data_IF_236740577829
#
_entry.id   IF_236740577829
#
_cell.length_a   1.000
_cell.length_b   1.000
_cell.length_c   1.000
_cell.angle_alpha   90.00
_cell.angle_beta   90.00
_cell.angle_gamma   90.00
#
_symmetry.space_group_name_H-M   'P 1'
#
loop_
_entity.id
_entity.type
_entity.pdbx_description
1 polymer ?
#
# COMPACT_ATOMS: atom_id res chain seq x y z
N UNK A 1 -9.52 12.40 13.67
CA UNK A 1 -8.98 11.85 12.81
C UNK A 1 -9.14 10.27 13.21
N UNK A 2 -9.40 9.70 12.36
CA UNK A 2 -9.29 7.92 12.09
C UNK A 2 -8.32 7.31 11.50
N UNK A 3 -7.51 6.66 11.84
CA UNK A 3 -6.68 5.66 11.22
C UNK A 3 -7.08 4.84 10.21
N UNK A 4 -7.05 4.49 8.87
CA UNK A 4 -7.13 3.18 8.15
C UNK A 4 -5.63 2.42 7.78
N UNK A 5 -6.41 1.22 7.74
CA UNK A 5 -5.35 0.55 7.10
C UNK A 5 -6.04 0.11 5.33
N UNK A 6 -5.62 0.38 4.23
CA UNK A 6 -6.23 0.47 3.24
C UNK A 6 -5.02 -0.40 2.05
N UNK A 7 -5.60 -1.32 1.48
CA UNK A 7 -4.99 -2.04 0.48
C UNK A 7 -5.18 -1.50 -1.15
N UNK A 8 -4.00 -1.53 -1.54
CA UNK A 8 -4.09 -1.06 -2.98
C UNK A 8 -3.76 -2.34 -3.58
N UNK A 9 -4.34 -2.69 -4.38
CA UNK A 9 -4.24 -3.77 -5.26
C UNK A 9 -3.46 -3.41 -7.11
N UNK A 10 -2.45 -4.01 -7.29
CA UNK A 10 -1.91 -3.72 -8.46
C UNK A 10 -1.41 -5.00 -9.43
N UNK A 11 -1.12 -4.39 -10.25
CA UNK A 11 -0.55 -5.98 -11.47
C UNK A 11 0.91 -5.28 -12.26
N UNK A 12 2.12 -5.70 -11.64
CA UNK A 12 3.58 -5.28 -12.60
C UNK A 12 3.46 -5.90 -14.17
N UNK A 13 3.44 -5.13 -14.84
CA UNK A 13 3.28 -6.18 -16.05
C UNK A 13 4.67 -6.06 -16.80
N UNK A 14 5.73 -5.85 -15.66
CA UNK A 14 6.84 -6.21 -16.45
C UNK A 14 7.66 -7.10 -15.24
N UNK A 15 8.68 -7.90 -15.03
CA UNK A 15 9.40 -7.94 -14.25
C UNK A 15 9.71 -7.45 -13.38
N UNK A 16 9.65 -7.45 -11.84
CA UNK A 16 9.84 -6.70 -11.18
C UNK A 16 11.41 -7.58 -10.24
N UNK A 17 12.22 -7.19 -10.53
CA UNK A 17 13.26 -7.22 -9.18
C UNK A 17 13.63 -7.44 -7.79
N UNK A 18 13.86 -8.18 -7.11
CA UNK A 18 13.80 -8.37 -5.73
C UNK A 18 14.31 -6.97 -5.01
N UNK A 19 15.13 -6.32 -5.47
CA UNK A 19 15.77 -5.23 -4.87
C UNK A 19 14.76 -4.41 -5.29
N UNK A 20 14.20 -3.88 -6.16
CA UNK A 20 12.82 -3.38 -6.75
C UNK A 20 12.41 -2.94 -6.04
N UNK A 21 11.57 -4.49 -5.69
CA UNK A 21 10.75 -4.59 -4.04
C UNK A 21 10.76 -4.00 -2.68
N UNK A 22 11.98 -4.32 -2.49
CA UNK A 22 12.08 -3.92 -1.45
C UNK A 22 12.61 -2.15 -1.59
N UNK A 23 13.13 -1.37 -2.53
CA UNK A 23 13.01 -0.28 -2.25
C UNK A 23 11.45 0.19 -2.07
N UNK A 24 10.50 -0.34 -2.85
CA UNK A 24 9.13 0.20 -3.00
C UNK A 24 8.61 -0.03 -1.43
N UNK A 25 9.05 -0.96 -0.65
CA UNK A 25 8.85 -1.06 0.83
C UNK A 25 8.96 0.01 1.69
N UNK A 26 10.56 -0.08 1.50
CA UNK A 26 11.53 1.00 2.35
C UNK A 26 10.63 2.24 1.67
N UNK A 27 10.16 3.13 0.65
CA UNK A 27 9.94 4.13 0.71
C UNK A 27 7.92 4.31 1.25
N UNK A 28 7.51 3.29 0.67
CA UNK A 28 6.16 3.08 2.15
C UNK A 28 6.42 2.86 3.48
N UNK A 29 7.22 2.39 4.37
CA UNK A 29 7.70 1.56 5.94
C UNK A 29 7.31 2.75 6.69
N UNK A 30 7.66 4.32 6.08
CA UNK A 30 6.85 5.37 7.76
C UNK A 30 5.04 4.43 7.39
N UNK A 31 4.40 4.22 6.08
CA UNK A 31 2.84 3.91 6.64
C UNK A 31 2.87 2.37 6.58
N UNK A 32 3.64 1.54 7.47
CA UNK A 32 3.57 0.17 7.58
C UNK A 32 2.42 -0.03 8.42
N UNK A 33 1.09 -0.58 8.16
CA UNK A 33 0.38 -0.67 8.85
C UNK A 33 0.35 -1.64 10.00
N UNK A 34 1.70 -2.51 10.04
CA UNK A 34 2.12 -3.04 11.58
C UNK A 34 2.84 -1.88 12.56
N UNK A 35 2.77 -0.63 12.44
CA UNK A 35 2.75 0.71 13.27
C UNK A 35 0.90 0.60 14.23
N UNK A 36 0.31 0.06 13.59
CA UNK A 36 -0.88 0.17 14.22
C UNK A 36 -1.16 -1.40 15.15
N UNK A 37 -1.52 -1.21 16.20
CA UNK A 37 -2.44 -3.01 16.79
C UNK A 37 -2.91 -3.39 15.79
N UNK A 38 -3.66 -3.36 15.17
CA UNK A 38 -4.26 -3.83 13.81
C UNK A 38 -3.28 -4.42 13.13
N UNK A 39 -2.64 -3.81 12.40
CA UNK A 39 -1.91 -4.36 11.56
C UNK A 39 -0.73 -5.77 12.18
N UNK A 40 -0.22 -5.38 13.21
CA UNK A 40 0.79 -5.79 14.08
C UNK A 40 0.00 -7.47 14.42
N UNK A 41 -1.82 -7.11 15.24
CA UNK A 41 -2.34 -8.43 15.45
C UNK A 41 -2.70 -8.86 14.33
N UNK A 42 -3.31 -8.45 12.86
CA UNK A 42 -3.67 -9.22 11.99
C UNK A 42 -2.38 -9.91 10.87
N UNK A 43 -0.93 -8.94 11.09
CA UNK A 43 0.36 -9.53 10.38
C UNK A 43 -0.09 -8.39 9.01
N UNK A 44 -0.56 -7.88 8.87
CA UNK A 44 -0.60 -7.09 7.61
C UNK A 44 0.30 -6.84 7.04
N UNK A 45 1.12 -7.32 5.85
CA UNK A 45 1.93 -6.96 5.14
C UNK A 45 2.43 -5.72 4.62
N UNK A 46 3.16 -4.94 4.34
CA UNK A 46 3.05 -3.91 3.52
C UNK A 46 3.31 -3.90 2.28
N UNK A 47 3.98 -4.57 1.71
CA UNK A 47 3.58 -5.33 0.06
C UNK A 47 3.80 -6.78 0.34
N UNK A 48 2.97 -7.04 -0.88
CA UNK A 48 2.91 -8.71 -0.74
C UNK A 48 2.93 -8.91 -2.35
N UNK A 49 3.59 -9.68 -3.40
CA UNK A 49 3.55 -10.16 -4.90
C UNK A 49 3.81 -11.68 -5.44
N UNK A 50 2.80 -11.78 -6.15
CA UNK A 50 2.80 -13.31 -6.64
C UNK A 50 3.17 -13.61 -7.47
N UNK A 51 3.25 -14.89 -8.07
CA UNK A 51 4.27 -15.40 -9.14
C UNK A 51 3.40 -14.83 -10.59
N UNK A 52 2.10 -14.20 -10.61
CA UNK A 52 1.27 -13.93 -11.92
C UNK A 52 2.17 -12.24 -11.78
N UNK A 53 3.14 -11.37 -10.99
CA UNK A 53 3.02 -10.37 -10.61
C UNK A 53 1.67 -9.30 -10.50
N UNK A 54 0.78 -10.34 -9.42
CA UNK A 54 -0.33 -9.34 -9.05
C UNK A 54 0.13 -9.01 -7.52
N UNK A 55 0.57 -7.44 -6.99
CA UNK A 55 0.44 -7.10 -6.00
C UNK A 55 -0.59 -6.30 -5.43
N UNK A 56 -0.30 -6.47 -3.94
CA UNK A 56 -1.06 -5.81 -3.07
C UNK A 56 -0.35 -4.71 -1.64
N UNK A 57 -0.36 -3.51 -2.01
CA UNK A 57 0.41 -2.97 -0.87
C UNK A 57 -0.94 -2.18 0.34
N UNK A 58 -0.15 -2.39 1.18
CA UNK A 58 -1.25 -2.58 2.41
C UNK A 58 -0.21 -1.13 3.06
N UNK A 59 -1.23 0.03 3.42
CA UNK A 59 -0.95 1.12 3.85
C UNK A 59 -1.48 1.47 5.13
N UNK A 60 -0.97 2.55 6.36
CA UNK A 60 -1.67 3.21 7.30
C UNK A 60 -2.24 4.58 6.85
N UNK A 61 -3.05 5.13 6.73
CA UNK A 61 -3.24 6.43 6.76
C UNK A 61 -4.31 6.95 7.63
N UNK A 62 -3.67 7.80 7.92
CA UNK A 62 -4.91 9.31 8.82
C UNK A 62 -6.26 9.96 7.98
N UNK A 63 -7.16 10.12 7.86
CA UNK A 63 -7.93 10.55 6.89
C UNK A 63 -9.15 11.30 8.25
N UNK A 64 -9.83 11.91 7.42
CA UNK A 64 -11.18 12.65 8.65
C UNK A 64 -12.53 11.47 8.11
N UNK A 65 -12.17 10.87 6.72
CA UNK A 65 -13.28 9.53 6.33
C UNK A 65 -12.64 8.60 4.96
N UNK A 66 -13.06 7.85 4.86
CA UNK A 66 -12.77 6.51 4.19
C UNK A 66 -12.49 6.92 2.64
N UNK A 67 -13.22 7.88 2.12
CA UNK A 67 -13.00 8.32 0.65
C UNK A 67 -11.62 9.44 0.35
N UNK A 68 -11.66 9.83 1.51
CA UNK A 68 -9.87 10.42 1.75
C UNK A 68 -8.97 9.55 2.27
N UNK A 69 -9.20 8.66 2.57
CA UNK A 69 -8.39 7.66 3.50
C UNK A 69 -7.39 6.62 2.34
N UNK A 70 -8.62 6.13 1.27
CA UNK A 70 -8.14 5.72 -0.03
C UNK A 70 -7.56 6.34 -1.00
N UNK A 71 -7.70 7.76 -1.39
CA UNK A 71 -7.52 8.38 -2.12
C UNK A 71 -6.31 8.96 -1.92
N UNK A 72 -5.74 9.05 -0.69
CA UNK A 72 -4.48 9.21 -0.33
C UNK A 72 -3.66 8.11 -0.01
N UNK A 73 -4.19 6.86 -0.04
CA UNK A 73 -3.71 5.73 -0.12
C UNK A 73 -3.03 5.14 -1.39
N UNK A 74 -4.08 5.87 -2.27
CA UNK A 74 -3.61 5.46 -3.81
C UNK A 74 -2.78 6.12 -3.86
N UNK A 75 -2.39 7.81 -3.65
CA UNK A 75 -0.94 8.70 -3.78
C UNK A 75 -0.01 8.06 -3.53
N UNK A 76 -0.18 7.52 -2.27
CA UNK A 76 1.38 6.89 -1.67
C UNK A 76 1.75 5.98 -2.22
N UNK A 77 0.60 4.76 -2.75
CA UNK A 77 1.51 3.71 -3.58
C UNK A 77 2.01 4.48 -4.81
N UNK A 78 1.29 4.87 -5.83
CA UNK A 78 1.52 5.68 -6.95
C UNK A 78 3.04 6.21 -7.00
N UNK A 79 3.25 7.03 -6.06
CA UNK A 79 4.05 7.87 -5.79
C UNK A 79 5.50 6.49 -5.68
N UNK A 80 5.46 5.52 -4.64
CA UNK A 80 6.35 5.12 -4.40
C UNK A 80 7.07 4.29 -5.28
N UNK A 81 5.79 3.83 -6.70
CA UNK A 81 6.21 3.12 -7.45
C UNK A 81 7.06 3.90 -8.65
N UNK A 82 6.17 5.27 -8.89
CA UNK A 82 7.25 5.78 -9.52
C UNK A 82 8.24 6.66 -9.90
N UNK A 83 8.88 6.84 -7.88
CA UNK A 83 9.77 6.83 -7.21
C UNK A 83 10.68 5.61 -7.75
N UNK A 84 10.52 4.57 -7.79
CA UNK A 84 10.71 3.00 -7.77
C UNK A 84 11.34 2.84 -9.34
N UNK A 85 10.79 3.34 -10.50
CA UNK A 85 11.18 3.25 -11.55
C UNK A 85 9.88 2.28 -12.67
N UNK A 86 8.31 2.65 -11.75
CA UNK A 86 7.47 2.04 -12.60
C UNK A 86 6.45 3.27 -12.62
N UNK A 87 6.05 3.52 -14.02
CA UNK A 87 5.21 4.19 -14.70
C UNK A 87 3.48 3.71 -14.86
N UNK A 88 2.37 4.46 -14.11
CA UNK A 88 1.16 3.77 -13.82
C UNK A 88 1.01 2.61 -14.94
N UNK A 89 1.24 3.23 -16.79
CA UNK A 89 1.19 2.11 -17.61
C UNK A 89 2.23 0.62 -16.90
N UNK A 90 2.93 0.99 -16.48
CA UNK A 90 3.89 -0.82 -16.24
C UNK A 90 3.35 -1.27 -14.72
N UNK A 91 2.55 -0.32 -14.09
CA UNK A 91 2.28 -0.83 -13.11
C UNK A 91 0.69 -0.76 -12.35
N UNK A 92 -0.32 -0.72 -13.02
CA UNK A 92 -1.69 -0.44 -12.87
C UNK A 92 -2.20 -0.47 -11.32
N UNK A 93 -3.19 0.12 -10.97
CA UNK A 93 -3.51 -0.44 -9.80
C UNK A 93 -4.83 -0.34 -9.77
N UNK A 94 -5.59 -1.19 -9.05
CA UNK A 94 -7.08 -1.42 -8.45
C UNK A 94 -7.58 -0.42 -8.13
N UNK A 95 -8.83 -0.74 -7.50
CA UNK A 95 -9.63 -0.12 -6.54
C UNK A 95 -9.04 -0.14 -4.86
N UNK A 96 -9.02 0.91 -3.94
CA UNK A 96 -8.49 1.04 -2.80
C UNK A 96 -9.40 -0.03 -2.53
N UNK A 97 -9.26 -0.81 -1.36
CA UNK A 97 -10.02 -1.31 -0.56
C UNK A 97 -9.60 -1.17 1.11
N UNK A 98 -10.42 -0.62 2.08
CA UNK A 98 -10.50 -0.68 3.49
C UNK A 98 -10.31 -1.90 4.40
N UNK A 99 -9.15 -2.46 4.49
CA UNK A 99 -8.31 -3.63 5.51
C UNK A 99 -9.52 -3.67 6.97
N UNK A 100 -8.64 -2.59 7.23
CA UNK A 100 -8.93 -2.28 8.80
C UNK A 100 -9.09 -0.64 8.98
N UNK A 101 -9.81 -0.68 9.93
CA UNK A 101 -9.91 0.83 10.54
C UNK A 101 -9.28 1.00 12.32
N UNK A 102 -8.08 1.61 12.66
CA UNK A 102 -7.72 1.72 14.16
C UNK A 102 -8.16 3.07 14.20
N UNK A 103 -9.18 2.72 15.21
CA UNK A 103 -9.67 4.25 16.21
C UNK A 103 -8.94 4.56 17.22
N UNK A 104 -8.52 5.97 17.27
CA UNK A 104 -8.10 6.49 18.62
C UNK A 104 -9.34 6.99 19.41
N UNK A 105 -9.21 6.52 20.32
CA UNK A 105 -10.19 6.84 21.34
C UNK A 105 -10.18 8.16 22.09
#
# INVERSE_FOLDING_TARGET
VTTYVITVPGTFLRGVPDDVCSDIERRLRPQDPKNTDLGESEQLSLLTVDEDGMFAARVEVEAADQSGAEAEAVRLVSRALRDSGFAQEDAPLGAAIVTGIDREF
#
